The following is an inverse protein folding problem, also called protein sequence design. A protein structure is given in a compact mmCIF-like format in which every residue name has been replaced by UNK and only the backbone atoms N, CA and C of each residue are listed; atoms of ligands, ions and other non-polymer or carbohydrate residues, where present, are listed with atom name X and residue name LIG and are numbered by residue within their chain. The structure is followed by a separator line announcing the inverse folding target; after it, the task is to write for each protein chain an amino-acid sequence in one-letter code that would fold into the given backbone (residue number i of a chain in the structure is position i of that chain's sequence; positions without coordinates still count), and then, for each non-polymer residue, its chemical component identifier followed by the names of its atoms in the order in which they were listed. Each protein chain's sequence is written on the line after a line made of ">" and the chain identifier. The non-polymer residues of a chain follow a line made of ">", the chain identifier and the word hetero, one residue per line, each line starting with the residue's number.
data_IF_527041873485
#
_entry.id   IF_527041873485
#
_cell.length_a   1.000
_cell.length_b   1.000
_cell.length_c   1.000
_cell.angle_alpha   90.00
_cell.angle_beta   90.00
_cell.angle_gamma   90.00
#
_symmetry.space_group_name_H-M   'P 1'
#
loop_
_entity.id
_entity.type
_entity.pdbx_description
1 polymer ?
#
# COMPACT_ATOMS: atom_id res chain seq x y z
N UNK A 1 11.11 -8.63 8.73
CA UNK A 1 9.71 -8.76 8.40
C UNK A 1 8.57 -7.54 8.90
N UNK A 2 7.88 -6.70 8.51
CA UNK A 2 7.49 -6.23 9.15
C UNK A 2 6.24 -6.34 9.72
N UNK A 3 5.84 -6.21 11.25
CA UNK A 3 4.89 -6.78 12.02
C UNK A 3 3.54 -6.42 11.45
N UNK A 4 3.44 -4.78 10.93
CA UNK A 4 1.79 -4.34 10.05
C UNK A 4 2.11 -4.24 8.65
N UNK A 5 1.40 -4.71 7.91
CA UNK A 5 1.59 -4.22 6.06
C UNK A 5 0.58 -3.88 5.94
N UNK A 6 0.38 -2.68 4.91
CA UNK A 6 -0.73 -1.95 4.48
C UNK A 6 -0.62 -1.68 3.41
N UNK A 7 -1.65 -1.47 2.52
CA UNK A 7 -1.32 -1.04 1.10
C UNK A 7 -2.45 -0.17 0.38
N UNK A 8 -2.14 0.77 -0.50
CA UNK A 8 -3.45 1.14 -1.44
C UNK A 8 -3.58 0.71 -2.83
N UNK A 9 -4.57 0.55 -3.47
CA UNK A 9 -5.00 -0.31 -4.23
C UNK A 9 -5.49 0.49 -5.75
N UNK A 10 -5.60 0.10 -7.15
CA UNK A 10 -6.08 0.55 -8.11
C UNK A 10 -5.58 0.87 -9.09
N UNK A 11 -6.34 1.23 -10.33
CA UNK A 11 -6.10 1.51 -11.68
C UNK A 11 -6.53 2.28 -12.44
N UNK A 12 -5.43 3.28 -13.11
CA UNK A 12 -3.61 3.22 -12.72
C UNK A 12 -2.87 3.98 -11.46
N UNK A 13 -2.30 2.87 -10.65
CA UNK A 13 -1.82 3.74 -9.34
C UNK A 13 -0.66 4.21 -9.14
N UNK A 14 0.18 4.70 -10.03
CA UNK A 14 1.37 5.14 -10.14
C UNK A 14 1.46 6.23 -9.34
N UNK A 15 -0.01 7.34 -9.85
CA UNK A 15 0.11 8.97 -9.42
C UNK A 15 -0.47 9.11 -7.40
N UNK A 16 -0.50 7.80 -6.87
CA UNK A 16 -0.74 7.80 -5.64
C UNK A 16 0.62 8.19 -4.67
N UNK A 17 0.24 9.27 -4.41
CA UNK A 17 1.07 9.98 -3.10
C UNK A 17 1.08 8.69 -1.74
N UNK A 18 0.44 8.18 -1.25
CA UNK A 18 0.24 7.42 -0.56
C UNK A 18 1.07 6.51 0.39
N UNK A 19 1.90 5.88 -0.76
CA UNK A 19 3.33 5.67 0.04
C UNK A 19 4.08 5.91 0.48
N UNK A 20 4.17 6.55 -0.24
CA UNK A 20 5.47 8.42 0.69
C UNK A 20 4.76 8.78 1.65
N UNK A 21 3.64 9.11 1.62
CA UNK A 21 2.80 9.82 2.98
C UNK A 21 2.64 8.87 4.22
N UNK A 22 2.62 7.91 4.04
CA UNK A 22 2.29 6.54 5.39
C UNK A 22 3.76 6.20 5.31
N UNK A 23 4.40 6.03 4.58
CA UNK A 23 6.09 5.61 4.51
C UNK A 23 6.77 6.46 5.72
N UNK A 24 6.57 7.70 5.63
CA UNK A 24 6.91 9.42 6.55
C UNK A 24 6.88 8.89 7.65
N UNK A 25 5.59 8.63 8.06
CA UNK A 25 4.72 8.28 9.08
C UNK A 25 5.24 7.17 9.88
N UNK A 26 5.51 6.09 9.40
CA UNK A 26 5.88 5.12 10.06
C UNK A 26 7.42 4.99 10.43
N UNK A 27 8.02 5.73 9.32
CA UNK A 27 9.61 6.36 9.60
C UNK A 27 9.87 6.72 11.11
N UNK A 28 8.97 8.16 10.76
CA UNK A 28 8.86 9.24 12.02
C UNK A 28 8.90 8.65 13.25
N UNK A 29 8.04 7.46 13.65
CA UNK A 29 7.23 7.14 14.91
C UNK A 29 8.07 5.59 15.50
N UNK A 30 8.80 5.36 14.28
CA UNK A 30 9.48 3.94 14.55
C UNK A 30 8.13 3.00 14.62
N UNK A 31 7.17 2.70 13.74
CA UNK A 31 6.15 1.88 13.78
C UNK A 31 6.55 0.99 12.45
N UNK A 32 6.84 -0.48 13.39
CA UNK A 32 7.66 -1.61 12.45
C UNK A 32 6.36 -2.03 11.49
N UNK A 33 6.12 -1.31 10.17
CA UNK A 33 5.36 -1.92 9.56
C UNK A 33 5.64 -1.37 7.98
N UNK A 34 5.02 -1.99 6.58
CA UNK A 34 5.36 -1.62 5.47
C UNK A 34 4.02 -1.33 4.81
N UNK A 35 3.63 0.33 4.04
CA UNK A 35 3.03 0.54 3.07
C UNK A 35 3.68 0.32 1.37
N UNK A 36 2.33 -0.17 0.55
CA UNK A 36 2.66 -0.25 -0.56
C UNK A 36 1.50 -0.23 -2.01
N UNK A 37 1.81 0.65 -2.85
CA UNK A 37 1.01 0.24 -3.89
C UNK A 37 0.87 -0.38 -4.61
N UNK A 38 -0.24 -0.82 -4.85
CA UNK A 38 -0.48 -2.22 -5.33
C UNK A 38 -1.56 -1.63 -6.99
N UNK A 39 -0.86 -2.28 -7.98
CA UNK A 39 -1.64 -2.17 -9.79
C UNK A 39 -2.84 -3.16 -9.60
N UNK A 40 -3.92 -3.03 -9.43
CA UNK A 40 -4.68 -4.16 -9.21
C UNK A 40 -5.67 -3.54 -10.36
N UNK A 41 -6.12 -4.41 -11.70
CA UNK A 41 -7.16 -3.65 -12.52
C UNK A 41 -8.58 -4.02 -11.80
N UNK A 42 -9.78 -2.97 -12.26
CA UNK A 42 -11.41 -3.66 -11.71
C UNK A 42 -11.45 -4.92 -12.00
N UNK A 43 -11.60 -5.96 -13.16
CA UNK A 43 -11.61 -6.90 -13.46
C UNK A 43 -10.54 -8.38 -12.73
N UNK A 44 -9.66 -7.86 -12.29
CA UNK A 44 -8.55 -9.05 -10.90
C UNK A 44 -8.98 -8.86 -9.71
N UNK A 45 -9.65 -7.33 -9.36
CA UNK A 45 -9.82 -7.36 -7.96
C UNK A 45 -10.68 -7.86 -6.95
N UNK A 46 -11.47 -8.88 -7.61
CA UNK A 46 -12.24 -9.98 -7.08
C UNK A 46 -11.69 -10.92 -6.76
N UNK A 47 -10.47 -11.69 -7.64
CA UNK A 47 -9.03 -12.33 -7.43
C UNK A 47 -8.39 -12.33 -6.60
N UNK A 48 -8.42 -10.93 -6.54
CA UNK A 48 -7.21 -10.08 -5.26
C UNK A 48 -7.55 -10.42 -4.04
N UNK A 49 -8.37 -9.84 -3.80
CA UNK A 49 -9.01 -10.15 -2.55
C UNK A 49 -8.97 -11.60 -1.42
N UNK A 50 -9.71 -12.21 -2.68
CA UNK A 50 -9.61 -14.16 -2.08
C UNK A 50 -11.47 -14.12 -1.96
#
# INVERSE_FOLDING_TARGET
>A
MAEKKAFVTGHPIAHSRSPMIHGYWLEKYGIDGSYQALDVRPEDFAAFLG
#
